data_IF_618923482198
#
_entry.id   IF_618923482198
#
_cell.length_a   1.000
_cell.length_b   1.000
_cell.length_c   1.000
_cell.angle_alpha   90.00
_cell.angle_beta   90.00
_cell.angle_gamma   90.00
#
_symmetry.space_group_name_H-M   'P 1'
#
loop_
_entity.id
_entity.type
_entity.pdbx_description
1 polymer ?
#
# COMPACT_ATOMS: atom_id res chain seq x y z
N UNK A 1 6.58 -4.24 -27.32
CA UNK A 1 5.91 -4.97 -27.40
C UNK A 1 4.78 -5.32 -27.08
N UNK A 2 4.90 -6.10 -25.72
CA UNK A 2 3.26 -6.43 -25.12
C UNK A 2 2.19 -5.84 -24.99
N UNK A 3 2.52 -4.50 -25.36
CA UNK A 3 1.58 -3.36 -25.67
C UNK A 3 0.74 -3.62 -26.80
N UNK A 4 1.04 -4.15 -27.56
CA UNK A 4 0.78 -4.23 -29.08
C UNK A 4 0.09 -5.88 -29.61
N UNK A 5 0.49 -6.76 -28.51
CA UNK A 5 -0.21 -7.98 -28.71
C UNK A 5 -1.89 -8.08 -28.65
N UNK A 6 -2.50 -8.42 -29.41
CA UNK A 6 -3.76 -8.92 -29.16
C UNK A 6 -4.65 -9.39 -28.07
N UNK A 7 -3.57 -11.02 -27.96
CA UNK A 7 -4.17 -11.90 -27.24
C UNK A 7 -3.61 -11.42 -25.73
N UNK A 8 -2.68 -10.34 -25.47
CA UNK A 8 -2.75 -9.88 -23.96
C UNK A 8 -4.09 -9.71 -23.87
N UNK A 9 -4.61 -9.34 -22.62
CA UNK A 9 -5.67 -8.82 -21.79
C UNK A 9 -5.52 -8.01 -21.00
N UNK A 10 -4.82 -8.19 -19.71
CA UNK A 10 -4.35 -7.98 -18.62
C UNK A 10 -2.33 -7.96 -18.49
N UNK A 11 -1.54 -6.68 -18.10
CA UNK A 11 -0.81 -6.33 -17.77
C UNK A 11 -0.54 -6.72 -16.12
N UNK A 12 0.44 -7.52 -15.97
CA UNK A 12 0.95 -7.62 -14.39
C UNK A 12 2.55 -6.63 -14.62
N UNK A 13 2.02 -5.25 -13.47
CA UNK A 13 3.20 -4.70 -13.27
C UNK A 13 3.29 -4.99 -11.52
N UNK A 14 5.16 -5.70 -11.82
CA UNK A 14 5.84 -5.97 -10.81
C UNK A 14 6.64 -5.22 -10.55
N UNK A 15 7.32 -3.89 -11.25
CA UNK A 15 8.02 -2.76 -10.89
C UNK A 15 8.08 -2.22 -9.67
N UNK A 16 8.98 -1.39 -9.96
CA UNK A 16 9.42 -0.73 -8.26
C UNK A 16 8.30 0.47 -8.35
N UNK A 17 7.60 1.03 -7.03
CA UNK A 17 6.62 1.80 -6.75
C UNK A 17 6.41 3.06 -7.52
N UNK A 18 8.05 3.51 -7.73
CA UNK A 18 8.11 5.25 -8.71
C UNK A 18 7.70 4.81 -9.96
N UNK A 19 7.46 3.26 -10.66
CA UNK A 19 7.32 3.05 -11.88
C UNK A 19 5.54 2.39 -12.09
N UNK A 20 5.03 2.38 -11.16
CA UNK A 20 3.86 1.96 -11.15
C UNK A 20 2.69 2.46 -11.85
N UNK A 21 2.77 4.34 -11.80
CA UNK A 21 1.68 4.59 -12.33
C UNK A 21 2.11 4.61 -13.93
N UNK A 22 3.21 4.70 -13.57
CA UNK A 22 3.73 5.00 -15.49
C UNK A 22 3.20 3.87 -16.44
N UNK A 23 3.57 2.65 -15.52
CA UNK A 23 3.27 1.39 -16.60
C UNK A 23 2.18 1.08 -16.82
N UNK A 24 1.49 0.74 -15.23
CA UNK A 24 -0.19 0.98 -15.18
C UNK A 24 -1.09 1.58 -16.53
N UNK A 25 -0.73 3.40 -16.58
CA UNK A 25 -1.35 4.14 -17.40
C UNK A 25 -0.98 3.89 -18.54
N UNK A 26 -0.08 2.98 -18.97
CA UNK A 26 0.65 2.48 -20.97
C UNK A 26 -0.15 1.54 -20.79
N UNK A 27 -0.16 0.44 -20.05
CA UNK A 27 -1.21 -0.64 -19.87
C UNK A 27 -2.82 -0.30 -20.55
N UNK A 28 -3.37 0.84 -19.45
CA UNK A 28 -4.65 0.82 -19.83
C UNK A 28 -4.76 1.86 -21.39
N UNK A 29 -3.75 3.01 -21.24
CA UNK A 29 -4.33 3.57 -22.40
C UNK A 29 -4.00 2.80 -23.69
N UNK A 30 -3.38 1.82 -24.05
CA UNK A 30 -3.14 0.40 -25.00
C UNK A 30 -4.37 -0.04 -24.76
N UNK A 31 -5.62 0.01 -24.33
CA UNK A 31 -6.40 -0.91 -24.46
C UNK A 31 -6.39 -2.03 -22.97
N UNK A 32 -5.47 -2.27 -22.59
CA UNK A 32 -5.23 -3.47 -21.82
C UNK A 32 -5.59 -3.57 -20.06
N UNK A 33 -6.52 -4.25 -19.19
CA UNK A 33 -6.24 -4.90 -18.09
C UNK A 33 -4.90 -4.18 -17.12
N UNK A 34 -4.91 -3.64 -16.20
CA UNK A 34 -3.80 -3.40 -14.87
C UNK A 34 -3.42 -4.30 -13.84
N UNK A 35 -3.17 -5.13 -13.49
CA UNK A 35 -2.88 -5.28 -12.05
C UNK A 35 -1.55 -5.07 -11.70
N UNK A 36 -1.34 -4.12 -10.60
CA UNK A 36 0.05 -3.96 -10.11
C UNK A 36 0.50 -4.27 -8.58
N UNK A 37 1.78 -4.00 -8.58
CA UNK A 37 2.34 -4.65 -6.61
C UNK A 37 1.48 -3.29 -6.19
N UNK A 38 1.46 -3.13 -4.67
CA UNK A 38 1.35 -2.22 -3.79
C UNK A 38 2.46 -1.76 -3.93
N UNK A 39 2.57 0.23 -3.56
CA UNK A 39 1.16 0.66 -4.01
C UNK A 39 0.55 0.67 -5.07
N UNK A 40 -0.75 1.24 -5.17
CA UNK A 40 -1.00 1.49 -6.88
C UNK A 40 -0.58 2.91 -7.19
N UNK A 41 -0.14 3.80 -7.00
CA UNK A 41 0.50 4.71 -7.24
C UNK A 41 1.52 5.75 -5.78
N UNK A 42 2.58 6.06 -5.95
CA UNK A 42 3.41 6.78 -4.72
C UNK A 42 1.92 7.94 -4.14
N UNK A 43 1.64 8.72 -4.92
CA UNK A 43 0.56 9.43 -4.77
C UNK A 43 -0.93 9.27 -4.53
N UNK A 44 -1.78 10.28 -4.28
CA UNK A 44 -2.98 10.28 -4.03
C UNK A 44 -3.59 10.51 -5.67
N UNK A 45 -3.00 11.82 -6.05
CA UNK A 45 -3.62 12.26 -7.20
C UNK A 45 -3.18 11.20 -8.68
N UNK A 46 -1.89 10.53 -8.57
CA UNK A 46 -1.91 9.66 -9.62
C UNK A 46 -2.68 8.34 -9.96
N UNK A 47 -2.73 7.60 -8.39
CA UNK A 47 -4.02 6.74 -7.88
C UNK A 47 -4.63 7.03 -8.85
N UNK A 48 -5.93 8.30 -7.81
CA UNK A 48 -7.12 8.78 -8.95
C UNK A 48 -6.99 8.72 -10.35
N UNK A 49 -6.06 9.35 -10.96
CA UNK A 49 -6.07 9.58 -12.35
C UNK A 49 -6.16 8.01 -13.32
N UNK A 50 -5.59 7.07 -12.47
CA UNK A 50 -5.27 5.60 -12.94
C UNK A 50 -6.94 4.83 -12.84
N UNK A 51 -7.20 5.02 -12.07
CA UNK A 51 -8.87 4.69 -11.37
C UNK A 51 -9.78 5.46 -12.53
N UNK A 52 -9.64 6.53 -13.15
CA UNK A 52 -10.90 7.34 -13.75
C UNK A 52 -10.44 7.11 -15.31
N UNK A 53 -9.31 6.94 -15.27
CA UNK A 53 -8.60 6.64 -16.79
C UNK A 53 -9.00 4.75 -16.75
N UNK A 54 -9.10 3.56 -15.96
CA UNK A 54 -9.74 2.68 -16.56
C UNK A 54 -10.84 2.75 -16.20
N UNK A 55 -12.05 3.93 -15.34
CA UNK A 55 -13.45 3.96 -15.87
C UNK A 55 -13.73 4.41 -17.17
N UNK A 56 -13.00 5.21 -17.50
CA UNK A 56 -13.63 5.58 -19.27
C UNK A 56 -13.01 4.81 -20.04
N UNK A 57 -11.79 3.93 -19.72
CA UNK A 57 -12.11 2.99 -21.28
C UNK A 57 -13.03 2.11 -20.85
N UNK A 58 -13.42 1.87 -19.50
CA UNK A 58 -14.25 0.23 -18.75
C UNK A 58 -13.47 -1.16 -19.05
N UNK A 59 -12.19 -0.83 -18.49
CA UNK A 59 -10.97 -1.34 -18.16
C UNK A 59 -10.74 -1.97 -16.93
N UNK A 60 -10.32 -2.86 -16.20
CA UNK A 60 -10.53 -3.06 -14.98
C UNK A 60 -9.25 -2.44 -14.68
N UNK A 61 -8.85 -2.47 -13.38
CA UNK A 61 -7.37 -2.38 -12.90
C UNK A 61 -7.34 -2.70 -11.36
N UNK A 62 -6.85 -3.23 -10.50
CA UNK A 62 -6.39 -3.57 -9.68
C UNK A 62 -5.14 -3.60 -9.40
N UNK A 63 -4.93 -3.87 -7.44
CA UNK A 63 -3.57 -3.98 -7.18
C UNK A 63 -3.44 -4.40 -5.82
N UNK A 64 -2.15 -5.31 -5.14
CA UNK A 64 -1.68 -5.77 -4.39
C UNK A 64 -1.94 -4.78 -2.74
N UNK A 65 -2.59 -5.27 -1.98
CA UNK A 65 -1.67 -6.61 -1.19
C UNK A 65 -2.98 -7.45 -1.29
N UNK A 66 -2.74 -8.61 -1.96
CA UNK A 66 -4.03 -9.74 -1.55
C UNK A 66 -4.37 -10.45 -0.05
N UNK A 67 -3.56 -10.07 0.98
CA UNK A 67 -3.28 -10.60 2.51
C UNK A 67 -4.59 -10.45 2.97
N UNK A 68 -5.73 -9.28 2.38
CA UNK A 68 -7.17 -9.56 3.17
C UNK A 68 -7.79 -10.78 2.60
N UNK A 69 -7.90 -11.08 1.59
CA UNK A 69 -8.40 -12.66 1.41
C UNK A 69 -7.52 -13.51 1.71
N UNK A 70 -6.55 -13.52 2.57
CA UNK A 70 -6.67 -14.67 3.13
C UNK A 70 -7.12 -15.37 4.58
N UNK A 71 -7.00 -16.88 4.61
CA UNK A 71 -7.99 -17.35 5.26
C UNK A 71 -7.95 -16.68 7.05
N UNK A 72 -6.94 -16.05 7.27
CA UNK A 72 -7.54 -15.51 8.81
C UNK A 72 -8.41 -14.40 8.53
N UNK A 73 -8.34 -13.31 7.94
CA UNK A 73 -8.89 -11.82 7.46
C UNK A 73 -10.43 -12.40 7.13
N UNK A 74 -10.37 -12.80 6.02
CA UNK A 74 -11.62 -13.50 5.74
C UNK A 74 -12.51 -14.68 6.83
N UNK A 75 -11.75 -15.34 7.05
CA UNK A 75 -12.75 -15.84 8.70
C UNK A 75 -12.94 -14.82 9.83
N UNK A 76 -12.15 -13.91 10.18
CA UNK A 76 -12.44 -12.74 10.98
C UNK A 76 -13.58 -11.73 10.28
N UNK A 77 -13.59 -11.31 8.71
CA UNK A 77 -15.21 -10.73 8.36
C UNK A 77 -16.20 -11.65 8.76
N UNK A 78 -16.16 -12.72 7.80
CA UNK A 78 -17.44 -14.31 8.71
C UNK A 78 -18.20 -13.82 9.63
N UNK A 79 -16.89 -13.85 10.56
CA UNK A 79 -17.31 -13.78 11.73
C UNK A 79 -17.88 -12.08 12.58
N UNK A 80 -17.94 -11.62 12.31
CA UNK A 80 -18.11 -10.31 12.20
C UNK A 80 -19.42 -9.58 11.45
N UNK A 81 -19.37 -10.58 10.32
CA UNK A 81 -21.07 -10.42 9.36
C UNK A 81 -22.27 -11.14 9.84
N UNK A 82 -21.27 -12.60 10.82
CA UNK A 82 -22.59 -13.02 11.75
C UNK A 82 -22.88 -12.52 13.27
N UNK A 83 -22.37 -11.46 13.10
CA UNK A 83 -22.79 -10.67 14.51
C UNK A 83 -22.00 -11.49 16.09
N UNK A 84 -20.96 -12.29 15.60
CA UNK A 84 -20.62 -12.96 16.90
C UNK A 84 -19.95 -11.82 17.97
N UNK A 85 -19.16 -10.92 17.68
CA UNK A 85 -18.60 -9.77 18.04
C UNK A 85 -19.51 -8.58 18.72
N UNK A 86 -20.65 -8.40 17.76
CA UNK A 86 -21.77 -7.24 17.88
C UNK A 86 -21.33 -6.20 16.65
N UNK A 87 -21.55 -4.89 17.22
CA UNK A 87 -21.19 -3.90 16.48
C UNK A 87 -19.56 -3.43 16.76
N UNK A 88 -18.61 -3.77 15.64
CA UNK A 88 -17.36 -3.04 16.07
C UNK A 88 -17.43 -1.27 16.23
N UNK A 89 -16.85 -0.46 17.39
CA UNK A 89 -17.10 0.11 18.18
C UNK A 89 -16.06 0.98 18.25
N UNK A 90 -14.67 0.17 18.66
CA UNK A 90 -13.25 0.61 19.36
C UNK A 90 -12.35 -0.55 18.28
N UNK A 91 -11.14 -0.15 18.38
CA UNK A 91 -9.77 -0.50 17.92
C UNK A 91 -8.97 -0.38 17.72
N UNK A 92 -7.90 -0.98 17.80
CA UNK A 92 -6.64 -0.53 17.54
C UNK A 92 -5.32 -1.16 16.60
N UNK A 93 -5.11 -1.05 15.82
CA UNK A 93 -3.89 -1.74 15.06
C UNK A 93 -2.56 -0.64 14.99
N UNK A 94 -1.40 -2.29 15.58
CA UNK A 94 0.20 -1.64 15.41
C UNK A 94 0.70 -2.84 15.00
N UNK A 95 1.50 -1.60 13.82
CA UNK A 95 3.14 -2.46 12.81
C UNK A 95 4.07 -1.88 13.80
N UNK A 96 5.06 -2.11 14.15
CA UNK A 96 6.05 -1.93 14.98
C UNK A 96 7.20 -2.94 14.57
N UNK A 97 7.95 -2.47 13.77
CA UNK A 97 9.61 -3.12 13.55
C UNK A 97 10.82 -2.73 13.21
N UNK A 98 11.95 -2.55 13.59
CA UNK A 98 13.14 -1.97 13.51
C UNK A 98 13.63 -1.60 12.41
N UNK A 99 13.14 -1.68 11.24
CA UNK A 99 12.72 -1.52 9.65
C UNK A 99 13.57 -2.61 8.95
N UNK A 100 13.94 -1.80 7.52
CA UNK A 100 14.22 -3.03 6.13
C UNK A 100 15.83 -3.34 6.56
N UNK A 101 16.30 -1.93 7.05
CA UNK A 101 18.07 -1.68 6.77
C UNK A 101 18.27 -3.29 7.45
N UNK A 102 17.90 -3.41 8.53
CA UNK A 102 18.28 -5.10 8.87
C UNK A 102 18.37 -6.09 8.38
N UNK A 103 17.95 -6.66 7.38
CA UNK A 103 17.34 -7.15 6.67
C UNK A 103 17.76 -7.38 5.44
N UNK A 104 17.33 -6.25 4.25
CA UNK A 104 17.74 -5.54 3.05
C UNK A 104 18.65 -5.20 2.80
N UNK A 105 19.72 -6.02 1.62
CA UNK A 105 20.83 -5.64 1.42
C UNK A 105 20.86 -4.09 0.41
N UNK A 106 19.94 -3.53 -0.17
CA UNK A 106 19.59 -2.18 -0.54
C UNK A 106 18.66 -1.37 -0.12
N UNK A 107 18.42 -0.99 1.17
CA UNK A 107 17.46 -0.19 1.86
C UNK A 107 17.06 1.03 1.95
N UNK A 108 18.01 1.61 1.54
CA UNK A 108 18.17 3.53 1.23
C UNK A 108 16.48 3.70 0.35
N UNK A 109 16.15 3.04 -1.00
CA UNK A 109 15.22 3.26 -1.41
C UNK A 109 14.11 3.79 -0.78
N UNK A 110 13.90 2.68 0.05
CA UNK A 110 12.37 2.71 1.11
C UNK A 110 12.31 3.94 2.09
N UNK A 111 13.62 4.69 1.52
CA UNK A 111 13.72 5.53 3.37
C UNK A 111 13.73 7.26 2.24
N UNK A 112 13.87 6.81 0.98
CA UNK A 112 13.54 8.35 -0.02
C UNK A 112 11.89 8.81 -0.04
N UNK A 113 11.82 10.23 -0.70
CA UNK A 113 10.61 10.69 -1.03
C UNK A 113 9.82 10.20 -1.79
N UNK A 114 10.77 9.45 -2.77
CA UNK A 114 10.08 8.83 -3.93
C UNK A 114 9.04 7.58 -3.62
N UNK A 115 9.80 6.96 -2.53
CA UNK A 115 9.06 5.53 -2.67
C UNK A 115 8.32 5.24 -0.97
N UNK A 116 8.40 6.83 -0.27
CA UNK A 116 7.08 7.61 0.50
C UNK A 116 7.36 6.35 1.86
N UNK A 117 8.28 5.61 2.09
CA UNK A 117 8.65 5.13 3.63
C UNK A 117 7.36 3.79 3.64
N UNK A 118 8.26 3.39 5.27
CA UNK A 118 7.16 2.60 5.59
C UNK A 118 5.27 2.64 5.63
N UNK A 119 4.72 4.09 6.02
CA UNK A 119 3.49 3.70 5.45
C UNK A 119 3.12 3.20 4.01
N UNK A 120 3.51 3.82 3.09
CA UNK A 120 3.23 3.23 2.05
C UNK A 120 3.52 2.08 1.58
N UNK A 121 4.88 1.76 2.08
CA UNK A 121 5.56 -0.11 2.15
C UNK A 121 4.61 -0.94 2.68
N UNK A 122 4.08 -0.56 3.89
CA UNK A 122 3.22 -1.73 4.69
C UNK A 122 2.35 -0.90 5.11
N UNK A 123 1.76 0.18 4.82
CA UNK A 123 0.43 0.80 5.47
C UNK A 123 -0.75 -0.09 4.47
N UNK A 124 -0.33 0.09 3.06
CA UNK A 124 -1.91 -0.80 1.80
C UNK A 124 -2.21 -2.62 2.58
N UNK A 125 -1.20 -3.38 3.46
CA UNK A 125 -1.75 -4.15 4.05
C UNK A 125 -2.54 -4.21 5.24
N UNK A 126 -2.48 -3.13 6.19
CA UNK A 126 -3.39 -2.79 7.36
C UNK A 126 -4.07 -2.11 7.25
N UNK A 127 -4.30 -0.93 6.29
CA UNK A 127 -5.62 -0.02 5.77
C UNK A 127 -6.51 -0.56 4.94
N UNK A 128 -5.96 -1.72 4.22
CA UNK A 128 -7.04 -2.40 3.65
C UNK A 128 -7.68 -3.24 4.07
N UNK A 129 -6.94 -4.42 5.17
CA UNK A 129 -7.27 -5.31 5.98
C UNK A 129 -8.77 -4.38 6.68
N UNK A 130 -8.34 -3.39 7.66
CA UNK A 130 -9.26 -2.52 8.15
C UNK A 130 -10.44 -2.25 7.38
N UNK A 131 -10.24 -1.05 6.30
CA UNK A 131 -11.50 -1.24 5.22
C UNK A 131 -12.17 -1.93 5.02
N UNK A 132 -11.62 -3.63 4.67
CA UNK A 132 -12.54 -4.88 4.56
C UNK A 132 -13.16 -4.99 5.87
N UNK A 133 -12.13 -5.20 6.70
CA UNK A 133 -13.26 -5.37 8.61
C UNK A 133 -14.66 -4.71 8.91
N UNK A 134 -14.34 -3.18 8.65
CA UNK A 134 -15.07 -2.21 8.77
C UNK A 134 -15.77 -1.70 8.57
N UNK A 135 -15.24 -1.29 7.18
CA UNK A 135 -15.82 -0.42 6.09
C UNK A 135 -15.08 1.03 5.78
N UNK A 136 -15.64 1.83 4.71
CA UNK A 136 -15.15 2.97 4.40
C UNK A 136 -14.73 3.74 5.58
N UNK A 137 -13.23 4.10 5.28
CA UNK A 137 -13.12 5.37 6.20
C UNK A 137 -13.67 6.70 5.78
N UNK A 138 -13.75 7.63 7.61
CA UNK A 138 -14.48 8.88 7.09
C UNK A 138 -13.70 10.15 6.96
N UNK A 139 -12.97 9.70 8.02
CA UNK A 139 -12.39 11.17 8.66
C UNK A 139 -10.17 10.57 9.15
N UNK A 140 -9.44 10.74 8.82
CA UNK A 140 -8.03 10.94 9.74
C UNK A 140 -8.04 11.76 10.08
N UNK A 141 -7.06 11.43 11.45
CA UNK A 141 -6.25 12.66 12.26
C UNK A 141 -4.70 12.02 12.70
N UNK A 142 -3.35 12.28 12.04
CA UNK A 142 -2.34 11.84 12.58
C UNK A 142 -0.94 12.53 12.67
N UNK A 143 -0.33 12.20 12.94
CA UNK A 143 1.18 12.65 13.23
C UNK A 143 2.12 12.08 12.88
N UNK A 144 3.39 12.17 12.04
CA UNK A 144 4.36 11.88 11.58
C UNK A 144 5.52 12.15 12.08
N UNK A 145 6.92 11.54 12.27
CA UNK A 145 8.21 11.92 12.64
C UNK A 145 9.18 11.27 12.14
N UNK A 146 10.52 11.65 11.84
CA UNK A 146 11.25 11.43 11.50
C UNK A 146 12.24 10.98 12.70
N UNK A 147 12.33 9.75 13.07
CA UNK A 147 12.89 9.50 14.46
C UNK A 147 14.53 9.71 13.87
N UNK A 148 15.24 9.04 13.58
CA UNK A 148 16.26 9.20 12.70
C UNK A 148 16.68 9.63 11.28
N UNK A 149 17.76 10.79 11.55
CA UNK A 149 18.37 11.52 10.13
C UNK A 149 19.38 9.91 8.98
N UNK A 150 20.02 9.47 9.94
CA UNK A 150 20.48 8.28 9.00
C UNK A 150 20.06 6.79 9.83
N UNK A 151 20.37 5.79 9.44
CA UNK A 151 20.24 4.35 9.49
C UNK A 151 21.66 3.81 8.58
N UNK A 152 21.89 2.58 9.11
CA UNK A 152 23.17 2.02 8.85
C UNK A 152 22.55 0.52 8.42
N UNK A 153 23.10 -0.11 6.96
CA UNK A 153 22.70 -1.47 6.53
C UNK A 153 23.20 -2.36 7.05
N UNK A 154 22.56 -3.28 7.84
CA UNK A 154 22.96 -4.29 8.28
C UNK A 154 23.41 -5.54 7.88
N UNK A 155 23.25 -5.92 6.69
CA UNK A 155 23.19 -7.08 5.86
C UNK A 155 24.11 -6.56 4.25
N UNK A 156 24.67 -7.54 3.91
CA UNK A 156 25.36 -7.52 2.30
C UNK A 156 26.37 -7.43 1.75
N UNK A 157 26.72 -6.24 0.63
CA UNK A 157 28.36 -5.97 0.57
C UNK A 157 28.34 -4.60 1.08
N UNK A 158 26.84 -3.63 1.23
CA UNK A 158 27.10 -2.16 1.93
C UNK A 158 26.95 -2.57 3.48
N UNK A 159 26.98 -3.16 3.88
CA UNK A 159 27.06 -3.69 5.56
C UNK A 159 27.66 -2.96 6.54
N UNK A 160 27.32 -2.21 6.43
CA UNK A 160 27.98 -1.40 8.08
C UNK A 160 27.96 0.52 7.18
N UNK A 161 27.03 0.58 5.68
CA UNK A 161 27.58 2.32 5.43
C UNK A 161 26.28 2.68 5.44
N UNK A 162 26.37 4.34 5.89
CA UNK A 162 25.04 4.87 6.30
C UNK A 162 24.65 5.24 5.25
N UNK A 163 23.37 5.72 5.67
CA UNK A 163 22.23 6.44 4.83
C UNK A 163 21.20 7.42 5.38
N UNK A 164 20.60 8.30 4.17
CA UNK A 164 19.80 9.15 4.52
C UNK A 164 18.94 9.01 5.27
N UNK A 165 17.56 9.50 5.77
CA UNK A 165 16.15 9.08 6.23
C UNK A 165 15.72 10.31 5.54
N UNK A 166 15.18 10.50 4.49
CA UNK A 166 14.16 11.69 3.70
C UNK A 166 12.92 11.68 4.40
N UNK A 167 12.16 10.63 4.67
CA UNK A 167 10.33 10.23 4.82
C UNK A 167 10.41 9.97 6.37
N UNK A 168 8.96 10.36 7.25
CA UNK A 168 8.54 9.96 8.00
C UNK A 168 8.74 8.78 8.42
N UNK A 169 9.26 8.09 9.53
CA UNK A 169 9.74 6.77 10.24
C UNK A 169 8.35 5.99 11.03
N UNK A 170 8.17 7.28 11.97
CA UNK A 170 6.76 6.92 12.61
C UNK A 170 5.90 7.59 12.78
N UNK A 171 4.74 7.06 12.73
CA UNK A 171 3.42 7.85 12.62
C UNK A 171 2.35 6.89 13.38
N UNK A 172 1.64 8.12 13.60
CA UNK A 172 0.51 7.53 15.00
C UNK A 172 -0.96 8.16 14.35
N UNK A 173 -1.86 7.61 13.96
CA UNK A 173 -2.72 8.29 13.82
C UNK A 173 -4.84 7.67 14.02
N UNK A 174 -5.57 8.48 14.39
CA UNK A 174 -6.95 7.62 14.43
C UNK A 174 -7.75 7.97 13.30
N UNK A 175 -8.44 7.26 12.53
CA UNK A 175 -9.17 6.71 11.83
C UNK A 175 -10.43 6.33 12.30
N UNK A 176 -11.65 7.31 12.10
CA UNK A 176 -13.07 7.38 12.07
C UNK A 176 -13.43 6.64 10.59
N UNK A 177 -14.48 5.42 11.03
CA UNK A 177 -15.45 5.42 9.73
C UNK A 177 -16.23 5.33 9.51
N UNK A 178 -16.96 5.64 8.38
CA UNK A 178 -18.52 5.67 8.16
C UNK A 178 -19.55 5.29 9.18
N UNK A 179 -19.21 3.82 9.91
CA UNK A 179 -20.42 3.38 10.71
C UNK A 179 -19.73 4.05 12.30
N UNK A 180 -19.03 5.18 12.19
CA UNK A 180 -18.86 5.79 13.62
C UNK A 180 -17.63 4.85 14.43
N UNK A 181 -17.22 3.69 14.16
CA UNK A 181 -15.99 3.24 14.40
C UNK A 181 -14.89 3.95 14.26
N UNK A 182 -14.04 4.13 15.53
CA UNK A 182 -12.32 4.50 15.45
C UNK A 182 -11.94 3.44 16.15
N UNK A 183 -10.16 3.69 15.59
CA UNK A 183 -9.26 2.80 15.52
C UNK A 183 -7.89 3.72 15.27
#
# INVERSE_FOLDING_TARGET
>A
ELLKDKEIEIILNLTIPGAHYQVSKLALENGKHSYAEKPLAVNFEDGKKLVELANKKNLYIGNAPDTFLGGGIQKTRELIDNGVIGDIKLGNAIFAYPGIQSYHPNPESWFTENEGGPVIDMGPYYLTALVNLIGPAKQVQGRCTKVFEEREIGIGPKKGQKFKVETPTTYLATIQFENDCII
#
